data_IF_270113314864
#
_entry.id   IF_270113314864
#
_cell.length_a   1.000
_cell.length_b   1.000
_cell.length_c   1.000
_cell.angle_alpha   90.00
_cell.angle_beta   90.00
_cell.angle_gamma   90.00
#
_symmetry.space_group_name_H-M   'P 1'
#
loop_
_entity.id
_entity.type
_entity.pdbx_description
1 polymer ?
#
# COMPACT_ATOMS: atom_id res chain seq x y z
N UNK A 1 16.28 0.26 19.30
CA UNK A 1 17.29 -0.22 17.77
C UNK A 1 15.52 -1.31 17.78
N UNK A 2 15.25 -2.54 18.87
CA UNK A 2 14.29 -3.74 18.53
C UNK A 2 12.55 -3.36 18.08
N UNK A 3 12.78 -2.31 19.02
CA UNK A 3 11.43 -1.45 18.65
C UNK A 3 11.58 -1.03 16.08
N UNK A 4 12.39 -0.69 16.25
CA UNK A 4 12.40 0.09 14.81
C UNK A 4 12.28 -1.57 13.85
N UNK A 5 12.81 -2.75 14.20
CA UNK A 5 13.63 -4.01 13.72
C UNK A 5 11.65 -4.48 13.57
N UNK A 6 11.34 -4.33 14.48
CA UNK A 6 9.49 -4.58 14.54
C UNK A 6 8.44 -3.74 13.42
N UNK A 7 8.84 -2.63 13.64
CA UNK A 7 8.30 -1.64 12.33
C UNK A 7 8.64 -1.76 10.99
N UNK A 8 10.32 -2.28 10.93
CA UNK A 8 9.92 -2.49 9.34
C UNK A 8 9.58 -4.52 9.28
N UNK A 9 9.13 -4.73 10.22
CA UNK A 9 8.60 -6.00 9.55
C UNK A 9 7.30 -6.17 8.89
N UNK A 10 6.59 -4.84 10.24
CA UNK A 10 4.98 -4.80 10.10
C UNK A 10 5.06 -3.68 8.84
N UNK A 11 5.97 -3.24 8.29
CA UNK A 11 5.63 -1.98 7.12
C UNK A 11 5.53 -2.48 5.93
N UNK A 12 6.09 -3.91 5.26
CA UNK A 12 6.01 -4.34 3.70
C UNK A 12 4.53 -4.72 3.41
N UNK A 13 4.35 -6.17 4.88
CA UNK A 13 3.01 -6.35 5.15
C UNK A 13 1.87 -5.32 4.92
N UNK A 14 1.36 -3.82 5.78
CA UNK A 14 0.81 -3.06 5.80
C UNK A 14 1.08 -2.02 4.69
N UNK A 15 2.09 -2.43 3.82
CA UNK A 15 1.81 -1.69 2.14
C UNK A 15 0.62 -2.80 1.59
N UNK A 16 1.15 -4.29 1.53
CA UNK A 16 0.38 -5.28 0.73
C UNK A 16 -1.06 -5.38 1.24
N UNK A 17 -1.00 -5.25 2.25
CA UNK A 17 -2.39 -6.44 2.90
C UNK A 17 -3.95 -5.23 2.68
N UNK A 18 -3.62 -3.93 2.60
CA UNK A 18 -4.83 -2.95 2.49
C UNK A 18 -5.41 -3.32 0.49
N UNK A 19 -3.64 -3.27 -0.07
CA UNK A 19 -3.84 -3.17 -1.41
C UNK A 19 -4.80 -4.63 -1.73
N UNK A 20 -4.41 -5.46 -1.11
CA UNK A 20 -5.26 -7.03 -1.39
C UNK A 20 -6.58 -7.73 -1.17
N UNK A 21 -6.72 -6.56 -0.07
CA UNK A 21 -7.85 -6.60 0.94
C UNK A 21 -9.02 -5.98 -0.34
N UNK A 22 -8.62 -4.91 -1.03
CA UNK A 22 -9.18 -3.84 -2.11
C UNK A 22 -9.22 -4.55 -3.04
N UNK A 23 -8.42 -5.32 -3.80
CA UNK A 23 -8.93 -6.68 -4.76
C UNK A 23 -9.90 -7.66 -4.57
N UNK A 24 -9.83 -8.34 -3.34
CA UNK A 24 -10.68 -8.80 -2.72
C UNK A 24 -12.21 -8.40 -2.81
N UNK A 25 -12.49 -7.68 -2.45
CA UNK A 25 -13.87 -6.84 -2.24
C UNK A 25 -14.23 -6.00 -3.40
N UNK A 26 -13.40 -5.95 -4.23
CA UNK A 26 -13.64 -5.68 -5.82
C UNK A 26 -13.76 -6.88 -6.82
N UNK A 27 -13.06 -8.02 -6.44
CA UNK A 27 -13.63 -9.39 -6.73
C UNK A 27 -14.94 -9.78 -6.79
N UNK A 28 -15.21 -9.75 -5.15
CA UNK A 28 -16.73 -10.06 -5.03
C UNK A 28 -17.68 -8.96 -5.46
N UNK A 29 -17.64 -7.55 -5.83
CA UNK A 29 -18.46 -6.60 -6.21
C UNK A 29 -18.24 -6.59 -8.02
N UNK A 30 -17.30 -6.53 -8.37
CA UNK A 30 -18.04 -6.56 -9.95
C UNK A 30 -17.26 -7.72 -10.41
N UNK A 31 -17.46 -8.68 -10.04
CA UNK A 31 -17.48 -10.38 -10.97
C UNK A 31 -18.06 -10.19 -12.41
N UNK A 32 -18.79 -9.75 -12.65
CA UNK A 32 -19.26 -9.77 -14.00
C UNK A 32 -18.20 -9.27 -15.11
N UNK A 33 -17.93 -10.37 -16.04
CA UNK A 33 -16.73 -10.35 -17.07
C UNK A 33 -15.62 -11.10 -17.03
N UNK A 34 -15.30 -12.34 -17.86
CA UNK A 34 -13.72 -12.30 -17.51
C UNK A 34 -12.38 -12.13 -17.40
N UNK A 35 -12.31 -10.85 -18.34
CA UNK A 35 -11.52 -9.72 -18.04
C UNK A 35 -11.42 -8.94 -16.69
N UNK A 36 -12.49 -8.66 -16.81
CA UNK A 36 -12.32 -8.23 -15.01
C UNK A 36 -11.72 -8.89 -14.25
N UNK A 37 -12.04 -9.95 -13.96
CA UNK A 37 -11.65 -11.16 -12.83
C UNK A 37 -9.98 -11.49 -13.18
N UNK A 38 -9.74 -11.45 -14.30
CA UNK A 38 -8.63 -11.73 -14.50
C UNK A 38 -7.65 -10.65 -14.31
N UNK A 39 -7.78 -9.46 -14.96
CA UNK A 39 -7.60 -8.30 -14.71
C UNK A 39 -7.11 -8.17 -13.10
N UNK A 40 -8.03 -8.15 -12.44
CA UNK A 40 -8.16 -8.15 -10.68
C UNK A 40 -7.51 -9.52 -10.00
N UNK A 41 -7.14 -10.53 -10.51
CA UNK A 41 -6.38 -11.49 -10.18
C UNK A 41 -5.11 -11.08 -10.49
N UNK A 42 -4.69 -10.57 -11.79
CA UNK A 42 -3.03 -10.33 -12.00
C UNK A 42 -2.33 -9.04 -11.30
N UNK A 43 -3.63 -8.44 -10.65
CA UNK A 43 -3.07 -7.62 -9.92
C UNK A 43 -3.15 -8.06 -8.22
N UNK A 44 -3.62 -8.89 -7.52
CA UNK A 44 -3.65 -9.59 -6.77
C UNK A 44 -1.83 -10.32 -6.68
N UNK A 45 -1.89 -10.94 -7.87
CA UNK A 45 -0.44 -11.77 -8.02
C UNK A 45 0.54 -10.88 -7.65
N UNK A 46 0.32 -9.69 -8.54
CA UNK A 46 1.34 -8.44 -9.14
C UNK A 46 1.84 -7.71 -7.50
N UNK A 47 1.04 -7.85 -6.42
CA UNK A 47 1.43 -7.48 -5.15
C UNK A 47 1.98 -8.37 -4.20
N UNK A 48 1.18 -9.73 -4.37
CA UNK A 48 2.00 -10.60 -3.25
C UNK A 48 2.96 -11.42 -3.92
N UNK A 49 3.67 -11.43 -4.72
CA UNK A 49 4.40 -12.14 -5.53
C UNK A 49 5.65 -10.89 -4.74
N UNK A 50 5.92 -9.65 -5.27
CA UNK A 50 6.97 -9.00 -4.57
C UNK A 50 7.16 -8.70 -2.69
N UNK A 51 5.84 -8.77 -2.58
CA UNK A 51 5.63 -8.86 -0.91
C UNK A 51 6.57 -10.10 -0.20
N UNK A 52 6.42 -11.16 -0.30
CA UNK A 52 7.36 -12.11 -0.16
C UNK A 52 8.91 -11.86 0.37
N UNK A 53 9.48 -11.88 -1.10
CA UNK A 53 10.61 -11.52 -0.59
C UNK A 53 11.34 -10.67 -0.10
N UNK A 54 10.44 -9.35 -0.79
CA UNK A 54 11.26 -8.19 0.11
C UNK A 54 10.66 -8.38 2.07
N UNK A 55 10.07 -9.04 2.52
CA UNK A 55 9.74 -9.28 3.55
C UNK A 55 10.78 -10.08 4.00
N UNK A 56 11.05 -11.36 3.51
CA UNK A 56 12.71 -12.48 3.59
C UNK A 56 13.86 -11.57 3.84
N UNK A 57 13.94 -10.63 2.68
CA UNK A 57 14.88 -9.74 2.88
C UNK A 57 15.27 -9.05 4.27
N UNK A 58 13.86 -8.26 4.42
CA UNK A 58 14.48 -7.15 5.87
C UNK A 58 14.37 -8.72 6.96
N UNK A 59 14.07 -9.69 6.97
CA UNK A 59 13.82 -10.10 7.69
C UNK A 59 15.37 -10.72 8.39
N UNK A 60 15.98 -11.09 7.05
CA UNK A 60 17.16 -11.45 6.59
C UNK A 60 18.64 -10.73 6.72
N UNK A 61 18.09 -9.51 6.87
CA UNK A 61 19.04 -7.99 6.62
C UNK A 61 20.22 -8.27 7.07
N UNK A 62 20.18 -8.98 8.60
CA UNK A 62 21.75 -8.96 9.12
C UNK A 62 22.13 -10.72 9.15
N UNK A 63 23.11 -10.97 9.22
CA UNK A 63 23.87 -12.09 9.36
C UNK A 63 25.05 -12.38 10.77
N UNK A 64 24.87 -12.58 11.68
CA UNK A 64 22.93 -13.11 12.28
C UNK A 64 22.26 -11.81 12.68
N UNK A 65 20.92 -12.41 12.66
CA UNK A 65 19.46 -11.02 13.05
C UNK A 65 20.06 -10.34 14.23
N UNK A 66 20.69 -10.70 15.28
CA UNK A 66 20.98 -9.65 16.19
C UNK A 66 21.56 -8.60 15.98
N UNK A 67 22.45 -8.58 15.20
CA UNK A 67 23.56 -7.46 14.69
C UNK A 67 22.33 -6.67 14.30
N UNK A 68 21.52 -6.32 13.95
CA UNK A 68 20.69 -5.41 13.62
C UNK A 68 20.76 -4.46 14.85
N UNK A 69 20.32 -4.72 15.85
CA UNK A 69 19.80 -3.93 17.55
C UNK A 69 21.44 -4.02 17.96
N UNK A 70 22.36 -4.22 17.73
CA UNK A 70 23.60 -4.53 18.05
C UNK A 70 24.65 -2.93 17.98
N UNK A 71 24.51 -1.81 19.02
CA UNK A 71 25.68 -0.68 18.77
C UNK A 71 27.15 -1.10 18.01
N UNK A 72 27.44 -0.25 17.32
CA UNK A 72 28.87 -0.40 16.94
C UNK A 72 28.73 -1.90 15.40
N UNK A 73 27.36 -1.76 15.35
CA UNK A 73 27.26 -3.03 14.54
C UNK A 73 28.33 -2.78 12.98
N UNK A 74 29.08 -4.14 12.71
CA UNK A 74 29.89 -4.19 11.26
C UNK A 74 29.04 -4.13 10.00
N UNK A 75 29.65 -3.00 9.22
CA UNK A 75 28.89 -2.44 8.27
C UNK A 75 28.86 -4.16 7.29
N UNK A 76 29.69 -4.86 6.97
CA UNK A 76 29.78 -6.10 6.75
C UNK A 76 29.01 -7.41 6.92
N UNK A 77 27.94 -7.42 8.47
CA UNK A 77 27.17 -8.27 8.90
C UNK A 77 25.83 -7.74 8.47
N UNK A 78 25.60 -6.58 8.17
CA UNK A 78 24.43 -6.08 7.38
C UNK A 78 24.25 -5.63 6.18
N UNK A 79 24.88 -6.52 4.93
CA UNK A 79 25.18 -6.16 3.63
C UNK A 79 24.07 -6.28 3.28
N UNK A 80 23.02 -7.72 3.55
CA UNK A 80 21.85 -7.72 2.54
C UNK A 80 21.18 -6.69 2.04
N UNK A 81 20.96 -5.78 2.53
CA UNK A 81 20.39 -4.50 2.25
C UNK A 81 21.01 -3.35 1.33
N UNK A 82 22.19 -3.68 1.58
CA UNK A 82 23.65 -2.46 1.03
C UNK A 82 23.30 -2.31 -0.61
N UNK A 83 22.29 -3.34 -1.45
CA UNK A 83 21.86 -3.40 -2.38
C UNK A 83 20.64 -2.37 -2.68
N UNK A 84 20.48 -1.27 -2.59
CA UNK A 84 18.87 -0.72 -2.26
C UNK A 84 18.37 -0.88 -3.80
N UNK A 85 18.58 -1.40 -4.70
CA UNK A 85 17.42 -1.81 -5.81
C UNK A 85 16.44 -2.41 -5.64
N UNK A 86 16.57 -3.66 -4.63
CA UNK A 86 15.27 -4.38 -4.32
C UNK A 86 13.86 -3.63 -3.83
N UNK A 87 14.32 -2.82 -2.73
CA UNK A 87 13.42 -1.61 -2.06
C UNK A 87 12.83 -0.82 -3.59
N UNK A 88 13.82 -0.32 -3.85
CA UNK A 88 13.79 0.74 -5.51
C UNK A 88 12.63 -0.39 -6.27
N UNK A 89 12.90 -1.37 -6.65
CA UNK A 89 11.61 -1.82 -7.18
C UNK A 89 10.98 -2.45 -6.45
N UNK A 90 10.71 -2.92 -5.36
CA UNK A 90 9.49 -2.86 -5.18
C UNK A 90 8.66 -2.06 -4.84
N UNK A 91 9.23 -1.13 -4.57
CA UNK A 91 8.82 0.48 -4.28
C UNK A 91 8.05 0.73 -5.69
N UNK A 92 8.49 0.48 -6.99
CA UNK A 92 8.10 1.10 -8.51
C UNK A 92 6.69 0.23 -8.66
N UNK A 93 6.94 -1.63 -8.42
CA UNK A 93 6.01 -2.38 -8.43
C UNK A 93 4.67 -1.88 -7.46
N UNK A 94 5.04 -1.46 -6.46
CA UNK A 94 4.03 -0.79 -5.55
C UNK A 94 2.94 0.07 -5.99
N UNK A 95 3.86 1.39 -6.70
CA UNK A 95 3.35 2.66 -6.90
C UNK A 95 2.03 2.33 -8.29
N UNK A 96 3.16 1.18 -9.09
CA UNK A 96 2.56 0.66 -10.13
C UNK A 96 0.98 0.19 -9.86
N UNK A 97 1.06 -0.61 -8.73
CA UNK A 97 -0.08 -1.39 -8.03
C UNK A 97 -1.50 -0.44 -7.97
N UNK A 98 -0.95 0.58 -7.38
CA UNK A 98 -1.72 1.85 -6.70
C UNK A 98 -2.38 2.61 -8.04
N UNK A 99 -1.70 2.92 -9.06
CA UNK A 99 -2.30 3.35 -10.23
C UNK A 99 -2.82 2.47 -10.74
N UNK A 100 -3.04 1.13 -11.28
CA UNK A 100 -3.28 0.38 -12.07
C UNK A 100 -4.68 -0.50 -10.60
N UNK A 101 -4.74 0.16 -9.73
CA UNK A 101 -5.74 0.11 -8.81
C UNK A 101 -7.45 1.03 -9.45
N UNK A 102 -6.28 1.91 -9.13
CA UNK A 102 -7.64 3.41 -9.93
C UNK A 102 -7.92 2.96 -11.26
N UNK A 103 -7.05 2.81 -12.29
CA UNK A 103 -7.56 2.68 -13.57
C UNK A 103 -8.52 1.45 -14.04
N UNK A 104 -8.60 0.34 -13.20
CA UNK A 104 -9.32 -0.79 -13.32
C UNK A 104 -10.43 -0.25 -12.52
N UNK A 105 -10.61 0.37 -11.41
CA UNK A 105 -11.73 0.59 -10.67
C UNK A 105 -12.69 1.59 -10.82
N UNK A 106 -11.76 2.72 -11.53
CA UNK A 106 -12.54 4.58 -11.73
C UNK A 106 -13.72 4.12 -12.83
N UNK A 107 -13.52 3.34 -13.82
CA UNK A 107 -14.21 3.17 -15.44
C UNK A 107 -15.60 2.85 -14.43
N UNK A 108 -15.47 1.06 -13.71
CA UNK A 108 -16.18 0.53 -13.19
C UNK A 108 -17.65 1.28 -11.84
N UNK A 109 -16.58 2.26 -11.51
CA UNK A 109 -17.55 2.90 -10.91
C UNK A 109 -17.96 4.11 -11.21
N UNK A 110 -18.06 4.88 -12.52
CA UNK A 110 -18.35 5.54 -13.34
C UNK A 110 -19.12 5.28 -14.54
N UNK A 111 -19.59 3.52 -14.79
CA UNK A 111 -20.66 3.05 -15.04
C UNK A 111 -22.00 2.56 -14.56
N UNK A 112 -21.55 2.24 -13.46
CA UNK A 112 -22.50 2.08 -12.40
C UNK A 112 -23.61 3.04 -11.97
N UNK A 113 -25.15 2.24 -12.51
CA UNK A 113 -26.02 3.07 -11.95
C UNK A 113 -26.09 3.57 -10.75
N UNK A 114 -26.00 4.33 -10.17
CA UNK A 114 -26.40 4.92 -8.65
C UNK A 114 -26.68 6.56 -8.75
N UNK A 115 -26.99 5.93 -7.36
CA UNK A 115 -27.82 7.64 -6.92
C UNK A 115 -26.58 8.72 -7.10
N UNK A 116 -26.85 10.08 -7.16
CA UNK A 116 -25.17 11.02 -7.13
C UNK A 116 -25.22 10.91 -5.92
N UNK A 117 -25.59 10.81 -4.97
CA UNK A 117 -25.04 10.54 -3.22
C UNK A 117 -23.93 9.86 -3.71
N UNK A 118 -24.21 8.48 -4.01
CA UNK A 118 -23.82 7.39 -4.01
C UNK A 118 -22.62 7.38 -4.89
N UNK A 119 -22.59 7.92 -6.15
CA UNK A 119 -21.66 7.62 -7.28
C UNK A 119 -20.57 8.87 -6.09
N UNK A 120 -20.56 10.11 -6.14
CA UNK A 120 -19.78 10.87 -5.25
C UNK A 120 -18.85 10.47 -3.59
N UNK A 121 -19.43 9.53 -2.97
CA UNK A 121 -18.61 8.83 -2.80
C UNK A 121 -17.93 7.82 -2.95
N UNK A 122 -18.65 7.28 -3.92
CA UNK A 122 -17.25 6.23 -5.15
C UNK A 122 -16.59 6.88 -5.28
N UNK A 123 -16.55 7.90 -5.92
CA UNK A 123 -15.15 8.50 -6.68
C UNK A 123 -14.55 9.21 -6.02
N UNK A 124 -14.99 9.68 -4.61
CA UNK A 124 -13.93 10.30 -3.68
C UNK A 124 -13.04 8.66 -3.18
N UNK A 125 -13.73 7.71 -2.92
CA UNK A 125 -12.74 6.45 -2.40
C UNK A 125 -11.86 5.92 -3.38
N UNK A 126 -12.49 6.25 -5.11
CA UNK A 126 -11.01 6.30 -5.85
C UNK A 126 -10.10 7.47 -5.70
N UNK A 127 -10.80 8.68 -5.46
CA UNK A 127 -9.41 9.92 -5.39
C UNK A 127 -8.89 9.17 -4.19
N UNK A 128 -9.15 8.86 -2.95
CA UNK A 128 -8.12 8.00 -2.00
C UNK A 128 -7.11 7.50 -2.67
N UNK A 129 -7.32 6.63 -3.29
CA UNK A 129 -6.52 5.67 -4.17
C UNK A 129 -5.27 6.62 -4.90
N UNK A 130 -5.44 7.68 -5.96
CA UNK A 130 -4.75 8.41 -6.42
C UNK A 130 -4.08 9.27 -5.39
N UNK A 131 -4.90 9.62 -4.22
CA UNK A 131 -3.69 10.16 -3.41
C UNK A 131 -2.52 9.26 -2.62
N UNK A 132 -2.45 7.60 -2.30
CA UNK A 132 -1.95 6.87 -2.10
C UNK A 132 -0.55 6.33 -2.86
N UNK A 133 -1.25 6.50 -4.45
CA UNK A 133 0.38 6.73 -5.68
C UNK A 133 0.93 7.75 -5.36
N UNK A 134 0.11 9.13 -4.99
CA UNK A 134 1.04 9.95 -4.49
C UNK A 134 1.67 10.29 -3.95
N UNK A 135 1.49 10.04 -2.28
CA UNK A 135 2.02 9.27 -1.59
C UNK A 135 2.97 8.35 -1.44
N UNK A 136 3.11 7.01 -2.35
CA UNK A 136 4.51 6.57 -3.16
C UNK A 136 5.60 6.63 -3.32
N UNK A 137 5.08 7.68 -4.36
CA UNK A 137 5.89 8.41 -5.92
C UNK A 137 6.18 9.22 -4.89
N UNK A 138 6.22 10.40 -4.24
CA UNK A 138 6.66 11.06 -2.85
C UNK A 138 7.57 10.27 -1.98
N UNK A 139 7.38 9.09 -1.64
CA UNK A 139 8.36 8.29 -0.94
C UNK A 139 9.38 7.68 -1.97
N UNK A 140 9.39 7.51 -3.28
CA UNK A 140 10.12 6.66 -3.68
C UNK A 140 11.66 7.84 -4.01
N UNK A 141 10.71 9.03 -4.65
CA UNK A 141 11.68 10.45 -4.56
C UNK A 141 12.61 10.83 -3.53
N UNK A 142 11.34 10.95 -2.22
CA UNK A 142 12.68 11.12 -1.09
C UNK A 142 13.51 10.03 -0.71
N UNK A 143 13.67 9.25 -1.34
CA UNK A 143 14.52 7.68 -1.15
C UNK A 143 15.64 8.09 -1.52
N UNK A 144 15.64 8.28 -3.37
CA UNK A 144 16.48 9.00 -4.29
C UNK A 144 17.90 10.01 -3.42
N UNK A 145 16.87 11.05 -2.97
CA UNK A 145 17.62 12.40 -2.35
C UNK A 145 18.14 11.47 -0.93
N UNK A 146 17.36 10.66 -0.47
CA UNK A 146 18.05 10.50 0.79
C UNK A 146 19.28 9.57 0.57
N UNK A 147 19.28 8.29 -0.19
CA UNK A 147 20.53 7.71 -0.69
C UNK A 147 22.09 8.43 -1.42
N UNK A 148 22.03 9.31 -1.84
CA UNK A 148 22.48 10.33 -2.27
C UNK A 148 23.42 11.53 -1.92
N UNK A 149 23.05 11.27 -0.28
CA UNK A 149 23.69 11.88 0.60
C UNK A 149 24.85 11.62 1.23
N UNK A 150 26.32 12.53 1.00
CA UNK A 150 27.47 11.92 2.02
C UNK A 150 27.16 11.61 3.40
N UNK A 151 26.64 12.91 4.17
CA UNK A 151 26.47 12.31 5.48
C UNK A 151 25.01 11.83 6.19
N UNK A 152 24.93 10.13 5.41
CA UNK A 152 23.12 9.92 5.76
C UNK A 152 23.37 9.41 7.34
N UNK A 153 22.35 10.24 7.74
CA UNK A 153 22.12 9.60 9.21
C UNK A 153 20.70 9.24 9.08
N UNK A 154 20.48 7.91 9.21
CA UNK A 154 19.15 6.97 9.27
C UNK A 154 18.14 7.10 9.84
N UNK A 155 18.28 7.69 11.11
CA UNK A 155 17.33 8.45 11.86
C UNK A 155 16.89 9.70 11.80
N UNK A 156 17.54 10.47 11.49
CA UNK A 156 16.87 12.07 11.23
C UNK A 156 16.87 11.57 9.50
N UNK A 157 17.37 11.26 8.52
CA UNK A 157 16.79 11.41 6.84
C UNK A 157 15.78 10.51 6.85
N UNK A 158 15.22 9.21 7.32
CA UNK A 158 14.33 8.72 7.59
C UNK A 158 13.06 8.96 7.66
N UNK A 159 12.73 10.27 8.54
CA UNK A 159 11.67 11.04 8.92
C UNK A 159 10.65 11.24 8.40
N UNK A 160 11.45 11.77 6.66
CA UNK A 160 10.03 12.14 5.72
C UNK A 160 9.89 10.81 4.93
N UNK A 161 10.46 10.10 4.58
CA UNK A 161 9.88 8.47 3.68
C UNK A 161 8.77 7.58 4.68
N UNK A 162 9.34 7.83 5.92
CA UNK A 162 8.14 7.38 6.99
C UNK A 162 6.89 8.13 7.35
N UNK A 163 6.84 9.37 6.92
CA UNK A 163 5.57 10.27 6.83
C UNK A 163 4.69 10.22 5.56
N UNK A 164 5.66 9.58 4.26
CA UNK A 164 5.40 9.51 2.87
C UNK A 164 4.43 7.75 3.26
N UNK A 165 5.05 6.81 3.71
CA UNK A 165 5.23 5.36 4.07
C UNK A 165 3.60 5.07 4.66
N UNK A 166 3.49 6.13 5.80
CA UNK A 166 2.47 6.40 7.03
C UNK A 166 1.48 6.15 5.95
N UNK A 167 1.17 7.86 5.30
CA UNK A 167 0.55 8.45 4.59
C UNK A 167 0.12 7.33 3.47
N UNK A 168 0.53 7.01 2.66
CA UNK A 168 0.49 5.70 1.67
C UNK A 168 -0.44 4.69 2.40
N UNK A 169 -0.21 4.37 3.51
CA UNK A 169 -1.29 3.18 4.04
C UNK A 169 -2.46 3.40 4.93
N UNK A 170 -2.53 4.68 5.48
CA UNK A 170 -3.41 5.00 5.75
C UNK A 170 -4.81 5.40 5.20
N UNK A 171 -4.26 5.90 3.95
CA UNK A 171 -5.03 6.18 2.74
C UNK A 171 -5.54 4.77 2.15
N UNK A 172 -4.68 4.18 1.75
CA UNK A 172 -5.06 2.82 1.21
C UNK A 172 -6.13 1.79 2.51
N UNK A 173 -5.84 2.06 3.73
CA UNK A 173 -6.84 1.59 4.40
C UNK A 173 -8.57 1.80 4.44
N UNK A 174 -8.20 3.11 4.41
CA UNK A 174 -9.18 4.14 4.33
C UNK A 174 -10.75 3.49 2.85
N UNK A 175 -9.35 3.06 1.94
CA UNK A 175 -10.26 2.58 0.70
C UNK A 175 -10.72 1.38 0.72
N UNK A 176 -9.37 0.12 1.78
CA UNK A 176 -9.86 -0.67 1.91
C UNK A 176 -11.19 -1.31 2.47
N UNK A 177 -11.45 -0.19 3.43
CA UNK A 177 -12.59 -0.11 4.54
C UNK A 177 -13.91 0.34 3.42
N UNK A 178 -13.80 0.79 2.79
CA UNK A 178 -15.11 1.78 2.08
C UNK A 178 -15.66 0.84 1.37
N UNK A 179 -15.77 -0.50 0.75
CA UNK A 179 -16.71 -1.40 0.56
C UNK A 179 -17.57 -1.76 1.61
N UNK A 180 -16.90 -2.27 3.26
CA UNK A 180 -17.64 -2.59 3.76
C UNK A 180 -18.77 -1.80 4.62
N UNK A 181 -18.15 -0.59 4.34
CA UNK A 181 -19.51 0.62 5.18
C UNK A 181 -20.51 0.67 4.63
N UNK A 182 -20.87 0.46 3.49
CA UNK A 182 -22.10 0.58 2.96
C UNK A 182 -23.38 -0.26 3.42
N UNK A 183 -23.00 -1.57 3.60
CA UNK A 183 -24.37 -1.74 3.99
C UNK A 183 -24.21 -1.67 5.47
N UNK A 184 -23.50 -1.47 6.48
CA UNK A 184 -23.50 -0.91 7.82
C UNK A 184 -24.29 0.76 8.03
N UNK A 185 -23.98 1.60 7.02
CA UNK A 185 -24.23 2.96 6.69
C UNK A 185 -25.77 2.88 6.55
N UNK A 186 -26.48 1.77 5.34
CA UNK A 186 -27.79 1.47 5.32
C UNK A 186 -28.20 1.03 6.12
N UNK A 187 -27.98 0.27 7.50
CA UNK A 187 -28.56 -0.41 8.55
C UNK A 187 -28.73 0.79 9.82
N UNK A 188 -27.82 1.37 9.99
CA UNK A 188 -27.63 2.70 11.13
C UNK A 188 -28.23 3.93 10.88
N UNK A 189 -28.09 4.24 9.02
CA UNK A 189 -28.72 5.48 9.24
C UNK A 189 -29.50 5.45 7.66
N UNK A 190 -30.72 4.97 7.73
CA UNK A 190 -31.41 4.86 6.42
C UNK A 190 -32.12 5.92 6.13
N UNK A 191 -32.06 6.82 6.90
CA UNK A 191 -32.80 8.40 6.47
C UNK A 191 -31.55 8.87 5.71
N UNK A 192 -30.38 8.66 5.22
CA UNK A 192 -28.99 9.22 4.76
C UNK A 192 -28.98 8.52 3.15
N UNK A 193 -29.38 7.13 3.55
CA UNK A 193 -29.15 5.90 2.27
C UNK A 193 -30.39 6.09 1.25
N UNK A 194 -31.69 6.71 1.48
CA UNK A 194 -32.63 6.88 0.82
C UNK A 194 -33.39 5.70 0.63
N UNK A 195 -33.35 4.54 1.49
CA UNK A 195 -33.86 3.58 1.74
C UNK A 195 -35.14 3.59 2.46
N UNK A 196 -36.44 3.91 2.00
CA UNK A 196 -37.26 3.87 2.36
C UNK A 196 -37.56 1.92 2.43
N UNK A 197 -38.02 1.61 3.80
CA UNK A 197 -38.34 0.43 3.75
C UNK A 197 -39.72 0.13 2.64
#
# INVERSE_FOLDING_TARGET
>A
QKWAFAGNLILFPALAFPKLSICSAYSRIFSEGLLNRRMIQGLMVLIAIPAIPIFFLNVFQCQPIQVFWTEGRPAAKCRILGDFRAIYIHGAINVFADIALVIIVLPRVLELRVSSRQRWALVSIVGFGLLAAVAGITRMARLNLTLSKPNFDASWDAYDISIWTSTEIYVSLVCAAAPGIKPVVSLVLPKITGASL
#
